data_IF_479307460941
#
_entry.id   IF_479307460941
#
_cell.length_a   1.000
_cell.length_b   1.000
_cell.length_c   1.000
_cell.angle_alpha   90.00
_cell.angle_beta   90.00
_cell.angle_gamma   90.00
#
_symmetry.space_group_name_H-M   'P 1'
#
loop_
_entity.id
_entity.type
_entity.pdbx_description
1 polymer ?
#
# COMPACT_ATOMS: atom_id res chain seq x y z
N UNK A 1 -25.54 -9.52 2.91
CA UNK A 1 -26.08 -9.03 2.46
C UNK A 1 -26.49 -7.89 1.76
N UNK A 2 -26.83 -7.44 0.22
CA UNK A 2 -26.45 -5.77 -0.03
C UNK A 2 -27.63 -5.15 0.61
N UNK A 3 -27.16 -4.16 0.92
CA UNK A 3 -28.52 -3.11 1.55
C UNK A 3 -29.01 -2.39 0.08
N UNK A 4 -28.03 -1.51 -0.38
CA UNK A 4 -28.80 -1.09 -1.55
C UNK A 4 -27.10 -1.16 -2.43
N UNK A 5 -27.61 -0.94 -4.05
CA UNK A 5 -26.62 -1.34 -4.78
C UNK A 5 -26.46 -0.33 -6.42
N UNK A 6 -25.61 0.61 -6.93
CA UNK A 6 -25.69 1.22 -7.95
C UNK A 6 -24.64 1.10 -9.02
N UNK A 7 -23.95 0.53 -10.11
CA UNK A 7 -23.17 0.06 -10.62
C UNK A 7 -22.09 -0.51 -9.99
N UNK A 8 -22.23 -1.56 -9.27
CA UNK A 8 -21.31 -2.16 -8.28
C UNK A 8 -20.56 -3.18 -8.46
N UNK A 9 -21.05 -4.07 -10.00
CA UNK A 9 -20.01 -4.76 -10.44
C UNK A 9 -19.49 -3.65 -11.38
N UNK A 10 -19.43 -2.69 -12.17
CA UNK A 10 -18.39 -1.77 -12.91
C UNK A 10 -17.32 -1.15 -12.19
N UNK A 11 -16.61 -1.44 -13.06
CA UNK A 11 -14.70 -0.96 -12.62
C UNK A 11 -14.73 0.20 -12.45
N UNK A 12 -14.02 0.55 -11.56
CA UNK A 12 -13.61 2.37 -11.15
C UNK A 12 -12.24 2.26 -11.13
N UNK A 13 -10.86 3.21 -11.31
CA UNK A 13 -9.79 3.19 -10.95
C UNK A 13 -9.58 3.27 -9.40
N UNK A 14 -9.17 2.95 -8.43
CA UNK A 14 -9.22 2.76 -7.03
C UNK A 14 -8.66 4.27 -6.50
N UNK A 15 -7.72 4.16 -7.65
CA UNK A 15 -6.64 5.63 -6.69
C UNK A 15 -6.02 5.72 -5.78
N UNK A 16 -5.84 5.84 -4.67
CA UNK A 16 -5.50 5.69 -3.63
C UNK A 16 -6.03 4.76 -2.47
N UNK A 17 -7.24 4.78 -2.92
CA UNK A 17 -8.31 3.54 -1.91
C UNK A 17 -7.69 2.09 -1.81
N UNK A 18 -6.92 2.10 -2.64
CA UNK A 18 -5.58 0.77 -3.14
C UNK A 18 -4.96 0.41 -1.46
N UNK A 19 -4.11 2.17 -1.21
CA UNK A 19 -3.43 2.01 0.39
C UNK A 19 -4.32 1.33 1.29
N UNK A 20 -5.52 1.41 1.45
CA UNK A 20 -6.08 0.37 2.74
C UNK A 20 -5.91 -1.04 2.32
N UNK A 21 -5.47 -1.58 1.24
CA UNK A 21 -5.31 -2.97 0.68
C UNK A 21 -3.92 -3.21 1.09
N UNK A 22 -3.48 -2.57 0.70
CA UNK A 22 -1.97 -2.33 0.65
C UNK A 22 -1.77 -2.59 2.25
N UNK A 23 -1.90 -2.11 3.01
CA UNK A 23 -1.79 -1.76 4.49
C UNK A 23 -2.80 -3.32 4.91
N UNK A 24 -3.50 -3.32 4.87
CA UNK A 24 -4.19 -5.09 4.49
C UNK A 24 -3.33 -6.11 4.44
N UNK A 25 -2.39 -6.10 3.27
CA UNK A 25 -1.68 -7.02 2.91
C UNK A 25 -0.12 -7.12 3.84
N UNK A 26 -0.11 -5.81 3.80
CA UNK A 26 1.45 -5.79 5.00
C UNK A 26 0.86 -6.63 6.48
N UNK A 27 -0.42 -6.06 7.01
CA UNK A 27 -0.66 -6.83 8.23
C UNK A 27 -0.89 -8.44 8.16
N UNK A 28 -1.29 -8.59 7.06
CA UNK A 28 -1.48 -10.50 6.85
C UNK A 28 -0.10 -11.44 6.82
N UNK A 29 1.00 -10.30 6.14
CA UNK A 29 2.43 -10.68 6.50
C UNK A 29 2.89 -10.58 8.16
N UNK A 30 2.83 -9.98 8.54
CA UNK A 30 2.74 -9.36 10.02
C UNK A 30 2.60 -10.58 10.72
N UNK A 31 1.12 -10.91 10.57
CA UNK A 31 0.14 -12.38 11.07
C UNK A 31 1.00 -13.37 10.92
N UNK A 32 1.37 -13.68 9.66
CA UNK A 32 2.36 -14.73 9.14
C UNK A 32 3.35 -14.93 9.51
N UNK A 33 4.33 -13.94 10.43
CA UNK A 33 5.35 -13.59 10.94
C UNK A 33 6.24 -13.15 10.11
N UNK A 34 5.90 -12.83 8.47
CA UNK A 34 7.38 -12.54 7.44
C UNK A 34 7.10 -11.20 7.72
N UNK A 35 6.98 -10.61 8.70
CA UNK A 35 7.03 -8.82 8.78
C UNK A 35 6.82 -8.28 10.15
N UNK A 36 7.55 -7.13 10.24
CA UNK A 36 7.03 -7.03 11.93
C UNK A 36 6.78 -4.87 11.04
N UNK A 37 5.85 -4.74 11.80
CA UNK A 37 5.71 -3.23 11.81
C UNK A 37 6.71 -2.56 12.71
N UNK A 38 7.42 -3.14 13.61
CA UNK A 38 8.58 -2.20 14.07
C UNK A 38 9.42 -2.30 13.28
N UNK A 39 9.65 -3.03 12.14
CA UNK A 39 10.69 -2.81 11.55
C UNK A 39 11.18 -1.67 10.26
N UNK A 40 12.34 -1.29 10.97
CA UNK A 40 12.80 0.07 9.98
C UNK A 40 13.23 -0.33 8.68
N UNK A 41 12.71 1.08 7.66
CA UNK A 41 12.92 1.28 6.26
C UNK A 41 13.79 2.41 6.16
N UNK A 42 15.11 2.05 5.89
CA UNK A 42 16.02 3.19 5.36
C UNK A 42 15.53 3.48 3.76
N UNK A 43 15.48 5.01 3.09
CA UNK A 43 15.48 5.19 1.69
C UNK A 43 16.03 6.51 1.50
N UNK A 44 15.73 6.79 0.15
CA UNK A 44 16.68 7.76 -0.33
C UNK A 44 15.84 8.44 -1.00
N UNK A 45 16.44 10.04 -1.53
CA UNK A 45 15.68 10.95 -1.56
C UNK A 45 15.16 10.49 -3.37
N UNK A 46 16.29 9.66 -4.00
CA UNK A 46 15.48 9.22 -5.31
C UNK A 46 14.76 8.34 -5.20
N UNK A 47 14.00 7.75 -4.19
CA UNK A 47 12.93 6.85 -3.79
C UNK A 47 11.91 7.38 -3.86
N UNK A 48 11.77 8.71 -3.16
CA UNK A 48 11.04 9.78 -3.26
C UNK A 48 10.23 9.79 -4.64
N UNK A 49 8.74 10.08 -4.84
CA UNK A 49 7.68 10.17 -5.83
C UNK A 49 6.86 11.63 -4.99
N UNK A 50 6.02 12.34 -5.77
CA UNK A 50 5.33 13.23 -5.42
C UNK A 50 4.30 13.06 -5.20
N UNK A 51 4.20 13.89 -3.98
CA UNK A 51 2.86 14.05 -2.53
C UNK A 51 3.45 12.72 -1.29
N UNK A 52 4.74 13.53 -0.93
CA UNK A 52 5.04 12.29 0.33
C UNK A 52 5.33 13.27 1.56
N UNK A 53 4.28 13.19 1.81
CA UNK A 53 4.48 14.79 3.26
C UNK A 53 4.73 14.26 4.43
N UNK A 54 4.95 12.97 4.50
CA UNK A 54 5.79 12.19 5.99
C UNK A 54 7.28 11.95 5.57
N UNK A 55 6.96 10.59 4.72
CA UNK A 55 8.33 10.07 4.23
C UNK A 55 9.21 10.98 3.71
N UNK A 56 9.35 12.34 3.27
CA UNK A 56 10.25 13.21 2.95
C UNK A 56 11.20 13.80 4.45
N UNK A 57 10.44 13.72 4.65
CA UNK A 57 11.06 14.41 6.21
C UNK A 57 11.80 13.17 7.27
N UNK A 58 12.05 12.09 6.86
CA UNK A 58 12.64 10.61 7.42
C UNK A 58 13.71 10.41 6.59
N UNK A 59 14.27 10.94 5.71
CA UNK A 59 15.79 10.46 4.97
C UNK A 59 16.88 10.30 5.57
N UNK A 60 17.04 10.61 7.10
CA UNK A 60 18.41 10.75 7.32
C UNK A 60 17.97 9.37 8.82
N UNK A 61 16.43 9.38 8.95
CA UNK A 61 16.18 8.41 10.41
C UNK A 61 15.46 6.82 9.69
N UNK A 62 14.97 7.23 8.40
CA UNK A 62 13.93 6.52 8.03
C UNK A 62 12.63 6.45 8.71
N UNK A 63 12.19 4.99 8.16
CA UNK A 63 10.25 4.89 8.94
C UNK A 63 9.94 3.53 9.33
N UNK A 64 9.65 2.82 9.93
CA UNK A 64 8.88 2.00 10.66
C UNK A 64 8.02 1.37 9.59
N UNK A 65 7.79 0.26 9.29
CA UNK A 65 6.24 -0.21 8.45
C UNK A 65 4.95 0.14 8.75
N UNK A 66 4.74 0.04 10.20
CA UNK A 66 4.12 0.46 10.94
C UNK A 66 3.72 1.76 10.79
N UNK A 67 4.66 2.95 10.90
CA UNK A 67 4.91 4.19 10.30
C UNK A 67 4.30 4.70 9.05
N UNK A 68 5.27 3.83 7.90
CA UNK A 68 4.37 3.76 6.66
C UNK A 68 2.84 3.68 6.33
N UNK A 69 2.56 2.36 6.70
CA UNK A 69 1.48 1.99 6.96
C UNK A 69 0.50 3.36 7.38
N UNK A 70 0.66 4.10 8.47
CA UNK A 70 -0.43 5.10 9.33
C UNK A 70 0.19 6.29 8.19
N UNK A 71 1.27 6.91 7.29
CA UNK A 71 1.34 7.61 6.47
C UNK A 71 0.29 7.51 5.01
N UNK A 72 0.99 6.30 4.35
CA UNK A 72 -0.05 5.94 3.50
C UNK A 72 -1.65 6.34 3.37
N UNK A 73 -1.57 5.54 4.85
CA UNK A 73 -3.44 5.87 4.87
C UNK A 73 -4.07 6.95 5.35
N UNK A 74 -3.39 8.05 6.36
CA UNK A 74 -3.85 8.98 6.97
C UNK A 74 -3.56 9.96 6.15
N UNK A 75 -2.09 10.15 5.24
CA UNK A 75 -1.45 11.17 4.82
C UNK A 75 -1.56 11.08 3.19
N UNK A 76 -2.21 9.89 2.63
CA UNK A 76 -1.88 9.25 1.44
C UNK A 76 -0.55 9.72 0.64
N UNK A 77 0.25 9.76 1.68
CA UNK A 77 1.70 9.39 1.44
C UNK A 77 2.29 8.69 0.35
N UNK A 78 2.73 9.11 -1.21
CA UNK A 78 2.72 7.93 -2.26
C UNK A 78 4.06 7.39 -2.30
N UNK A 79 5.46 7.79 -1.36
CA UNK A 79 6.45 6.90 -1.30
C UNK A 79 6.29 6.01 -0.23
N UNK A 80 5.61 6.49 0.87
CA UNK A 80 5.15 5.79 1.98
C UNK A 80 4.02 3.77 1.31
N UNK A 81 3.47 4.70 0.00
CA UNK A 81 2.75 3.58 -0.48
C UNK A 81 3.96 2.63 -1.46
N UNK A 82 4.85 2.88 -1.93
CA UNK A 82 5.60 2.44 -2.69
C UNK A 82 6.75 1.64 -2.08
N UNK A 83 6.67 1.83 -1.05
CA UNK A 83 7.81 1.61 -0.08
C UNK A 83 7.30 0.12 0.82
N UNK A 84 5.99 0.08 1.09
CA UNK A 84 5.71 -0.59 1.59
C UNK A 84 4.98 -1.97 0.21
N UNK A 85 4.44 -1.28 -1.33
CA UNK A 85 4.39 -2.14 -2.46
C UNK A 85 5.40 -3.33 -1.93
N UNK A 86 6.81 -2.16 -2.42
CA UNK A 86 7.72 -3.25 -2.48
C UNK A 86 7.87 -4.12 -1.86
N UNK A 87 7.87 -4.65 -0.59
CA UNK A 87 7.63 -5.32 0.46
C UNK A 87 6.84 -6.88 0.14
N UNK A 88 5.83 -5.88 -0.61
CA UNK A 88 4.48 -7.12 -0.91
C UNK A 88 5.10 -7.61 -2.33
N UNK A 89 5.76 -7.50 -2.80
CA UNK A 89 6.22 -8.29 -4.11
C UNK A 89 5.52 -7.12 -5.16
N UNK A 90 5.55 -5.91 -5.02
CA UNK A 90 4.86 -4.90 -6.04
C UNK A 90 3.40 -5.19 -6.26
N UNK A 91 2.60 -4.72 -7.40
CA UNK A 91 2.06 -4.61 -8.28
C UNK A 91 1.35 -5.88 -8.35
N UNK A 92 2.06 -6.79 -8.96
CA UNK A 92 1.99 -8.15 -8.89
C UNK A 92 1.61 -8.99 -7.72
N UNK A 93 2.47 -8.58 -6.83
CA UNK A 93 2.47 -9.35 -5.60
C UNK A 93 0.67 -9.02 -4.50
N UNK A 94 0.73 -7.27 -4.69
CA UNK A 94 -0.68 -6.89 -4.15
C UNK A 94 -1.90 -7.56 -4.83
N UNK A 95 -1.84 -7.76 -6.01
CA UNK A 95 -3.14 -8.08 -7.01
C UNK A 95 -2.89 -9.81 -6.34
N UNK A 96 -1.69 -10.41 -6.39
CA UNK A 96 -1.48 -12.28 -5.94
C UNK A 96 -2.66 -12.34 -4.44
N UNK A 97 -1.96 -11.27 -3.63
CA UNK A 97 -2.65 -11.36 -2.09
C UNK A 97 -4.50 -11.29 -2.33
N UNK A 98 -4.92 -10.36 -3.11
CA UNK A 98 -6.30 -10.05 -3.22
C UNK A 98 -6.93 -11.52 -3.58
N UNK A 99 -5.74 -11.84 -4.62
CA UNK A 99 -6.50 -13.65 -5.07
C UNK A 99 -6.70 -14.56 -4.04
N UNK A 100 -5.91 -14.73 -2.91
CA UNK A 100 -6.13 -15.24 -2.24
C UNK A 100 -6.88 -15.40 -0.92
N UNK A 101 -7.28 -13.80 -0.88
CA UNK A 101 -8.63 -13.36 0.07
C UNK A 101 -9.81 -13.54 -0.63
N UNK A 102 -9.80 -14.13 -2.14
CA UNK A 102 -11.05 -14.30 -3.24
C UNK A 102 -11.50 -13.30 -3.45
N UNK A 103 -10.99 -11.68 -3.72
CA UNK A 103 -10.81 -10.90 -4.87
C UNK A 103 -10.39 -11.65 -5.96
N UNK A 104 -11.46 -11.63 -7.20
CA UNK A 104 -11.15 -11.90 -8.68
C UNK A 104 -11.21 -10.97 -9.46
N UNK A 105 -11.42 -9.76 -8.87
CA UNK A 105 -11.91 -8.80 -9.52
C UNK A 105 -10.57 -7.28 -9.90
N UNK A 106 -10.64 -6.93 -8.25
CA UNK A 106 -9.34 -5.74 -8.19
C UNK A 106 -8.39 -6.37 -8.71
N UNK A 107 -7.20 -5.19 -9.27
CA UNK A 107 -5.98 -5.33 -9.48
C UNK A 107 -5.23 -4.21 -9.21
N UNK A 108 -4.00 -4.37 -9.04
CA UNK A 108 -2.79 -3.10 -8.97
C UNK A 108 -1.79 -3.62 -10.56
N UNK A 109 -1.38 -2.61 -11.39
CA UNK A 109 -0.95 -2.85 -12.21
C UNK A 109 0.38 -2.04 -12.07
N UNK A 110 0.12 -0.92 -11.52
CA UNK A 110 1.68 0.22 -11.59
C UNK A 110 1.44 0.83 -9.68
N UNK A 111 2.42 1.36 -9.90
CA UNK A 111 3.27 2.16 -8.68
C UNK A 111 2.39 3.98 -8.65
N UNK A 112 2.89 4.07 -7.58
CA UNK A 112 2.26 5.92 -7.67
C UNK A 112 3.72 6.44 -8.27
N UNK A 113 2.87 7.26 -8.73
CA UNK A 113 1.65 8.08 -9.19
C UNK A 113 1.04 7.92 -10.51
N UNK A 114 1.99 6.69 -11.18
CA UNK A 114 1.45 6.45 -12.29
C UNK A 114 -0.07 5.20 -12.58
N UNK A 115 -0.88 5.57 -11.27
CA UNK A 115 -2.05 4.97 -11.71
C UNK A 115 -3.76 5.67 -11.92
#
# INVERSE_FOLDING_TARGET
RTLTAWRADERFPMMSTFKVVLCGAVLARVDAGDEKLERKIHYRQQDLVDYSPVSEKHLADGMTVGELCAAAITMSDNSAANLLLATVGGPAGLTAFLRQIGDNVTRLDRWETEL
#
